data_IF_779254994130
#
_entry.id   IF_779254994130
#
_cell.length_a   1.000
_cell.length_b   1.000
_cell.length_c   1.000
_cell.angle_alpha   90.00
_cell.angle_beta   90.00
_cell.angle_gamma   90.00
#
_symmetry.space_group_name_H-M   'P 1'
#
loop_
_entity.id
_entity.type
_entity.pdbx_description
1 polymer ?
#
# COMPACT_ATOMS: atom_id res chain seq x y z
N UNK A 1 15.58 -7.60 -31.10
CA UNK A 1 16.51 -7.16 -30.46
C UNK A 1 16.52 -5.13 -30.58
N UNK A 2 15.60 -4.74 -30.93
CA UNK A 2 16.04 -2.95 -30.82
C UNK A 2 15.13 -2.38 -29.33
N UNK A 3 14.29 -3.34 -28.77
CA UNK A 3 13.78 -2.83 -27.63
C UNK A 3 14.64 -2.64 -26.52
N UNK A 4 15.90 -3.55 -26.14
CA UNK A 4 16.75 -3.24 -25.67
C UNK A 4 17.40 -2.08 -25.11
N UNK A 5 17.62 -1.47 -26.15
CA UNK A 5 18.43 -0.01 -26.14
C UNK A 5 17.89 0.80 -25.69
N UNK A 6 16.64 1.20 -25.85
CA UNK A 6 16.02 2.39 -24.71
C UNK A 6 16.29 2.57 -23.58
N UNK A 7 15.65 1.39 -22.95
CA UNK A 7 15.78 0.92 -21.71
C UNK A 7 17.30 1.49 -21.28
N UNK A 8 18.60 1.06 -21.79
CA UNK A 8 19.97 0.95 -21.31
C UNK A 8 20.49 2.61 -21.32
N UNK A 9 19.50 3.34 -21.54
CA UNK A 9 19.72 5.04 -21.63
C UNK A 9 18.94 5.76 -20.66
N UNK A 10 18.18 4.69 -19.78
CA UNK A 10 17.31 5.81 -18.89
C UNK A 10 17.39 5.23 -17.10
N UNK A 11 18.71 4.67 -17.06
CA UNK A 11 19.10 3.91 -16.07
C UNK A 11 20.75 4.27 -15.22
N UNK A 12 21.23 5.38 -15.55
CA UNK A 12 22.27 5.99 -15.50
C UNK A 12 22.99 6.87 -14.10
N UNK A 13 21.66 6.59 -13.66
CA UNK A 13 22.00 6.94 -11.96
C UNK A 13 20.95 5.73 -11.50
N UNK A 14 21.71 5.04 -10.19
CA UNK A 14 21.20 3.67 -9.27
C UNK A 14 19.87 4.41 -8.63
N UNK A 15 18.85 3.46 -8.99
CA UNK A 15 17.46 3.56 -8.65
C UNK A 15 17.77 3.95 -7.40
N UNK A 16 16.86 4.94 -7.31
CA UNK A 16 17.35 5.86 -5.29
C UNK A 16 15.74 5.28 -4.81
N UNK A 17 15.61 4.63 -3.55
CA UNK A 17 14.18 4.03 -2.45
C UNK A 17 13.79 5.69 -2.18
N UNK A 18 12.01 5.17 -1.95
CA UNK A 18 10.82 5.78 -2.39
C UNK A 18 11.77 6.89 -0.78
N UNK A 19 11.76 8.57 -0.88
CA UNK A 19 11.89 8.92 0.02
C UNK A 19 10.65 8.64 1.20
N UNK A 20 10.49 8.96 2.13
CA UNK A 20 9.69 8.43 3.33
C UNK A 20 8.17 9.43 3.08
N UNK A 21 8.21 10.54 2.74
CA UNK A 21 7.29 11.37 2.63
C UNK A 21 6.25 10.88 2.87
N UNK A 22 5.84 10.12 1.70
CA UNK A 22 3.98 9.97 1.61
C UNK A 22 3.53 8.98 2.53
N UNK A 23 4.55 8.14 2.95
CA UNK A 23 4.19 7.25 4.33
C UNK A 23 3.85 7.87 5.98
N UNK A 24 4.46 9.02 5.75
CA UNK A 24 4.38 10.33 6.70
C UNK A 24 2.91 10.60 6.60
N UNK A 25 2.10 11.58 4.99
CA UNK A 25 0.93 12.04 4.99
C UNK A 25 -0.09 11.08 5.13
N UNK A 26 0.15 9.34 5.09
CA UNK A 26 -0.98 8.18 5.17
C UNK A 26 -0.83 8.38 6.47
N UNK A 27 -0.14 8.06 7.25
CA UNK A 27 -0.41 8.09 8.87
C UNK A 27 -1.12 8.81 9.35
N UNK A 28 -0.51 10.76 8.78
CA UNK A 28 -1.69 12.14 9.51
C UNK A 28 -3.15 12.00 8.94
N UNK A 29 -3.23 11.42 7.76
CA UNK A 29 -4.57 10.90 7.09
C UNK A 29 -5.65 9.58 7.82
N UNK A 30 -4.90 9.02 8.65
CA UNK A 30 -5.71 8.19 9.60
C UNK A 30 -5.71 8.39 11.11
N UNK A 31 -4.82 9.75 11.27
CA UNK A 31 -5.15 10.21 12.58
C UNK A 31 -5.94 11.60 12.82
N UNK A 32 -7.11 11.33 13.38
CA UNK A 32 -8.14 11.99 12.72
C UNK A 32 -7.74 13.47 12.90
N UNK A 33 -7.88 14.41 12.13
CA UNK A 33 -8.47 15.38 12.89
C UNK A 33 -9.87 16.04 12.09
N UNK A 34 -11.00 15.81 12.70
CA UNK A 34 -12.27 16.12 12.80
C UNK A 34 -13.26 15.48 13.61
N UNK A 35 -14.69 16.64 14.39
CA UNK A 35 -15.19 16.52 15.46
C UNK A 35 -16.53 15.79 15.59
N UNK A 36 -16.98 14.89 14.62
CA UNK A 36 -18.13 13.98 15.36
C UNK A 36 -18.05 12.97 14.44
N UNK A 37 -17.42 11.90 14.98
CA UNK A 37 -17.67 10.22 14.19
C UNK A 37 -16.91 9.30 14.95
N UNK A 38 -17.26 8.09 15.67
CA UNK A 38 -16.73 7.75 16.48
C UNK A 38 -15.30 7.17 15.73
N UNK A 39 -13.91 7.08 16.85
CA UNK A 39 -12.51 7.65 16.49
C UNK A 39 -12.10 6.42 16.30
N UNK A 40 -11.48 6.06 14.93
CA UNK A 40 -10.22 5.08 15.06
C UNK A 40 -9.53 5.88 15.83
N UNK A 41 -9.15 5.20 16.92
CA UNK A 41 -7.93 5.27 17.80
C UNK A 41 -6.90 3.84 17.41
N UNK A 42 -5.37 4.68 17.42
CA UNK A 42 -4.40 4.16 18.26
C UNK A 42 -4.31 3.53 19.43
N UNK A 43 -4.16 2.14 19.58
CA UNK A 43 -3.84 1.71 21.15
C UNK A 43 -2.27 0.98 21.21
N UNK A 44 -1.47 1.40 21.60
CA UNK A 44 -0.32 0.99 21.87
C UNK A 44 0.17 0.43 23.07
N UNK A 45 0.42 -1.16 22.98
CA UNK A 45 1.17 -1.93 23.82
C UNK A 45 2.28 -1.47 24.06
N UNK A 46 2.61 -1.89 25.53
CA UNK A 46 4.11 -1.63 26.00
C UNK A 46 5.50 -1.84 25.76
N UNK A 47 5.59 -2.63 24.20
CA UNK A 47 6.25 -2.84 23.88
C UNK A 47 6.31 -1.62 22.20
N UNK A 48 5.31 -1.18 22.52
CA UNK A 48 5.09 -0.03 21.13
C UNK A 48 4.50 -0.30 19.89
N UNK A 49 3.83 -1.60 19.72
CA UNK A 49 3.23 -2.49 18.69
C UNK A 49 1.66 -1.69 18.78
N UNK A 50 1.69 -1.42 17.65
CA UNK A 50 0.36 -0.51 17.62
C UNK A 50 -1.08 -1.40 17.31
N UNK A 51 -2.19 -1.09 17.69
CA UNK A 51 -3.48 -1.87 17.56
C UNK A 51 -4.40 -0.41 16.58
N UNK A 52 -5.63 -0.84 16.11
CA UNK A 52 -6.53 0.15 15.88
C UNK A 52 -7.58 -0.55 16.04
N UNK A 53 -8.69 0.43 17.61
CA UNK A 53 -10.18 0.07 17.41
C UNK A 53 -11.06 0.39 16.03
N UNK A 54 -11.52 -0.31 15.84
CA UNK A 54 -12.70 -0.18 14.23
C UNK A 54 -13.80 0.52 14.39
N UNK A 55 -14.70 -0.17 15.69
CA UNK A 55 -15.96 0.41 16.04
C UNK A 55 -16.49 -1.15 15.30
N UNK A 56 -17.54 -0.49 14.71
CA UNK A 56 -18.31 -0.85 13.97
C UNK A 56 -17.94 -0.80 12.53
N UNK A 57 -18.54 -1.23 11.25
CA UNK A 57 -18.39 -1.29 9.93
C UNK A 57 -19.67 -2.21 9.49
N UNK A 58 -20.54 -1.08 8.84
CA UNK A 58 -21.78 -1.83 8.04
C UNK A 58 -22.90 -2.89 8.79
N UNK A 59 -22.93 -2.41 10.44
CA UNK A 59 -23.41 -2.91 11.57
C UNK A 59 -22.76 -3.58 12.62
N UNK A 60 -21.43 -4.48 11.53
CA UNK A 60 -20.74 -5.42 12.12
C UNK A 60 -19.65 -4.96 13.30
N UNK A 61 -19.60 -5.41 14.61
CA UNK A 61 -18.75 -5.04 15.12
C UNK A 61 -17.38 -5.71 15.05
N UNK A 62 -16.72 -4.99 14.85
CA UNK A 62 -14.62 -5.34 14.46
C UNK A 62 -14.40 -4.95 15.75
N UNK A 63 -13.85 -4.01 16.70
CA UNK A 63 -13.41 -3.96 17.55
C UNK A 63 -11.88 -3.89 17.83
N UNK A 64 -10.92 -4.19 18.26
CA UNK A 64 -9.51 -3.96 18.42
C UNK A 64 -9.23 -4.76 17.59
N UNK A 65 -8.11 -4.72 16.61
CA UNK A 65 -7.29 -5.32 16.23
C UNK A 65 -5.91 -4.81 15.31
N UNK A 66 -4.79 -5.96 15.41
CA UNK A 66 -3.34 -5.72 14.73
C UNK A 66 -3.96 -5.76 13.47
N UNK A 67 -3.56 -4.24 12.75
CA UNK A 67 -3.19 -4.28 11.59
C UNK A 67 -1.87 -4.31 10.87
N UNK A 68 -1.39 -5.68 10.04
CA UNK A 68 -0.12 -5.63 9.14
C UNK A 68 0.08 -3.94 8.75
N UNK A 69 -0.74 -3.42 7.65
CA UNK A 69 -0.02 -2.02 7.29
C UNK A 69 0.45 -1.04 8.53
N UNK A 70 -1.07 -1.08 9.85
CA UNK A 70 -0.21 -0.15 10.42
C UNK A 70 1.11 -0.34 11.42
N UNK A 71 1.17 -1.52 11.54
CA UNK A 71 2.52 -1.89 11.91
C UNK A 71 3.83 -2.04 11.19
N UNK A 72 3.83 -2.14 10.09
CA UNK A 72 4.80 -1.31 8.60
C UNK A 72 5.14 0.07 9.05
N UNK A 73 4.08 0.44 8.91
CA UNK A 73 4.09 1.94 9.29
C UNK A 73 4.43 2.71 10.18
N UNK A 74 4.38 1.86 11.54
CA UNK A 74 4.86 2.45 12.98
C UNK A 74 6.46 1.70 12.64
N UNK A 75 6.96 1.05 12.02
CA UNK A 75 8.35 -0.16 12.05
C UNK A 75 8.89 1.60 11.23
N UNK A 76 8.19 1.56 10.24
CA UNK A 76 8.83 2.95 9.34
C UNK A 76 9.13 4.49 9.66
N UNK A 77 8.03 4.34 10.80
CA UNK A 77 7.92 5.90 11.36
C UNK A 77 9.71 5.50 12.66
N UNK A 78 9.55 4.33 13.76
CA UNK A 78 10.51 4.00 14.47
C UNK A 78 12.05 4.36 13.56
N UNK A 79 12.10 3.70 12.60
CA UNK A 79 13.44 3.77 11.48
C UNK A 79 13.92 5.33 11.23
N UNK A 80 12.52 6.38 10.93
CA UNK A 80 12.81 7.59 10.73
C UNK A 80 13.67 8.42 11.95
N UNK A 81 12.47 8.31 13.38
CA UNK A 81 13.15 8.49 14.35
C UNK A 81 14.75 8.73 14.98
N UNK A 82 15.29 6.99 14.34
CA UNK A 82 16.49 6.78 14.72
C UNK A 82 17.37 7.05 13.33
N UNK A 83 17.34 7.39 12.28
CA UNK A 83 18.03 8.57 11.87
C UNK A 83 17.95 9.78 12.32
N UNK A 84 17.33 10.50 13.28
CA UNK A 84 17.22 11.99 13.52
C UNK A 84 18.05 11.50 14.74
N UNK A 85 17.57 10.74 15.87
CA UNK A 85 17.85 10.39 17.27
C UNK A 85 18.16 9.17 17.47
N UNK A 86 19.15 8.67 17.76
CA UNK A 86 19.68 7.34 17.76
C UNK A 86 19.18 6.75 19.42
N UNK A 87 18.46 6.06 19.91
CA UNK A 87 18.22 5.89 21.11
C UNK A 87 17.41 4.12 21.47
N UNK A 88 17.79 3.89 22.25
CA UNK A 88 17.71 2.19 22.51
C UNK A 88 16.32 1.78 23.02
N UNK A 89 15.44 2.48 23.74
CA UNK A 89 14.32 2.06 23.53
C UNK A 89 13.72 2.60 21.95
N UNK A 90 13.64 3.87 21.06
CA UNK A 90 12.80 3.42 19.61
C UNK A 90 13.77 2.05 19.10
N UNK A 91 14.69 1.83 18.89
CA UNK A 91 15.28 0.87 18.70
C UNK A 91 14.65 -0.60 18.51
N UNK A 92 14.83 -0.63 20.06
CA UNK A 92 13.61 -1.77 20.72
C UNK A 92 12.17 -1.80 20.05
N UNK A 93 11.73 -0.50 20.00
CA UNK A 93 10.17 -0.73 19.64
C UNK A 93 10.17 -0.73 17.99
N UNK A 94 11.13 -0.48 17.00
CA UNK A 94 11.29 -0.81 16.19
C UNK A 94 11.73 -2.61 15.85
N UNK A 95 12.44 -3.01 16.32
CA UNK A 95 12.46 -4.46 16.66
C UNK A 95 11.34 -5.27 17.08
N UNK A 96 10.41 -4.62 18.14
CA UNK A 96 9.33 -5.06 18.49
C UNK A 96 8.26 -5.55 17.37
N UNK A 97 7.84 -3.94 16.63
CA UNK A 97 7.26 -4.18 15.14
C UNK A 97 7.49 -4.82 14.11
N UNK A 98 8.78 -5.09 13.81
CA UNK A 98 9.76 -5.50 12.72
C UNK A 98 9.71 -7.27 12.89
N UNK A 99 10.05 -7.64 14.12
CA UNK A 99 9.64 -9.02 15.01
C UNK A 99 8.27 -9.45 14.74
N UNK A 100 6.91 -8.41 14.88
CA UNK A 100 5.84 -9.19 14.55
C UNK A 100 5.47 -9.32 12.95
N UNK A 101 5.81 -8.60 12.29
CA UNK A 101 5.55 -8.68 10.76
C UNK A 101 6.40 -10.09 10.77
N UNK A 102 7.57 -10.56 11.19
CA UNK A 102 8.24 -12.00 10.59
C UNK A 102 7.49 -12.81 11.51
N UNK A 103 7.02 -13.16 12.86
CA UNK A 103 6.29 -14.13 13.01
C UNK A 103 4.53 -14.35 12.99
N UNK A 104 4.22 -12.61 12.03
CA UNK A 104 2.80 -12.88 11.40
C UNK A 104 2.96 -13.52 10.33
N UNK A 105 4.25 -13.26 9.70
CA UNK A 105 3.87 -13.78 8.20
C UNK A 105 3.80 -15.21 7.91
N UNK A 106 2.74 -16.11 7.82
CA UNK A 106 2.78 -16.98 7.70
C UNK A 106 2.80 -17.87 6.58
N UNK A 107 3.70 -19.08 6.86
CA UNK A 107 4.30 -19.39 4.95
C UNK A 107 3.05 -20.28 4.74
N UNK A 108 2.78 -20.32 3.69
CA UNK A 108 2.20 -21.30 2.89
C UNK A 108 2.59 -22.36 1.80
N UNK A 109 3.61 -21.95 0.77
CA UNK A 109 4.51 -22.61 -0.11
C UNK A 109 5.67 -22.04 -0.34
N UNK A 110 6.62 -21.87 -1.48
CA UNK A 110 7.34 -21.09 -1.41
C UNK A 110 7.17 -19.14 -0.90
N UNK A 111 6.13 -18.90 -0.77
CA UNK A 111 5.54 -17.38 -0.17
C UNK A 111 4.79 -17.51 1.29
N UNK A 112 4.65 -16.51 1.63
CA UNK A 112 4.12 -16.36 2.93
C UNK A 112 2.91 -14.68 2.83
N UNK A 113 2.40 -14.88 3.87
CA UNK A 113 1.11 -14.24 3.53
C UNK A 113 0.57 -13.07 5.35
N UNK A 114 0.88 -11.82 5.30
CA UNK A 114 -0.03 -11.41 6.29
C UNK A 114 -1.63 -11.26 6.28
N UNK A 115 -2.13 -12.00 7.00
CA UNK A 115 -3.54 -12.77 7.28
C UNK A 115 -4.46 -11.06 8.19
N UNK A 116 -5.24 -10.84 7.89
CA UNK A 116 -6.02 -10.11 8.27
C UNK A 116 -7.54 -10.90 8.81
N UNK A 117 -7.16 -11.28 10.29
CA UNK A 117 -7.72 -12.16 11.20
C UNK A 117 -9.68 -11.85 11.67
N UNK A 118 -10.36 -10.59 10.87
CA UNK A 118 -11.34 -10.16 11.02
C UNK A 118 -12.03 -9.65 9.86
N UNK A 119 -13.45 -9.50 9.65
CA UNK A 119 -14.32 -9.09 8.95
C UNK A 119 -14.08 -8.34 7.80
N UNK A 120 -14.06 -7.64 6.95
CA UNK A 120 -14.07 -6.67 6.38
C UNK A 120 -15.66 -6.04 5.49
N UNK A 121 -16.42 -5.76 6.48
CA UNK A 121 -17.95 -6.27 5.38
C UNK A 121 -17.68 -4.54 4.34
N UNK A 122 -17.08 -4.22 4.27
CA UNK A 122 -17.11 -2.61 2.97
C UNK A 122 -17.01 -3.09 1.85
N UNK A 123 -16.06 -4.09 1.18
CA UNK A 123 -15.48 -5.26 0.74
C UNK A 123 -16.28 -6.68 0.41
N UNK A 124 -17.15 -6.82 1.64
CA UNK A 124 -17.95 -7.97 1.59
C UNK A 124 -16.37 -9.39 1.60
N UNK A 125 -16.03 -9.01 2.84
CA UNK A 125 -14.54 -9.67 3.06
C UNK A 125 -14.60 -10.67 4.33
N UNK A 126 -14.52 -11.95 4.62
CA UNK A 126 -14.78 -13.12 5.37
C UNK A 126 -13.80 -12.96 5.84
N UNK A 127 -13.05 -13.43 7.34
CA UNK A 127 -11.70 -13.81 7.89
C UNK A 127 -11.70 -15.36 7.51
N UNK A 128 -10.13 -15.36 7.18
CA UNK A 128 -9.19 -14.63 7.32
C UNK A 128 -9.08 -14.00 5.50
N UNK A 129 -8.24 -12.79 5.47
CA UNK A 129 -8.52 -12.11 4.12
C UNK A 129 -6.98 -11.12 4.09
N UNK A 130 -6.39 -10.55 2.62
CA UNK A 130 -4.84 -10.53 2.97
C UNK A 130 -5.15 -9.28 1.75
N UNK A 131 -4.06 -8.72 1.87
CA UNK A 131 -3.63 -7.50 1.24
C UNK A 131 -2.10 -6.92 0.39
N UNK A 132 -2.06 -6.60 -0.93
CA UNK A 132 -1.14 -6.30 -1.04
C UNK A 132 -0.47 -5.17 -0.75
N UNK A 133 -1.41 -4.32 -0.50
CA UNK A 133 -0.93 -2.85 0.66
C UNK A 133 0.07 -3.17 1.66
N UNK A 134 -0.74 -4.32 1.90
CA UNK A 134 0.08 -5.10 3.53
C UNK A 134 1.60 -5.80 3.05
N UNK A 135 1.39 -6.41 2.73
CA UNK A 135 2.69 -7.34 1.46
C UNK A 135 3.75 -6.06 1.45
N UNK A 136 3.41 -5.33 0.39
CA UNK A 136 4.22 -4.15 -0.21
C UNK A 136 4.58 -3.37 1.44
N UNK A 137 4.06 -2.54 2.33
CA UNK A 137 4.73 -1.75 2.93
C UNK A 137 5.43 -2.81 4.24
N UNK A 138 4.79 -4.02 4.47
CA UNK A 138 5.69 -4.89 4.95
C UNK A 138 7.47 -4.95 4.66
N UNK A 139 7.17 -5.35 3.54
CA UNK A 139 8.61 -5.33 2.52
C UNK A 139 9.23 -3.99 3.26
N UNK A 140 8.84 -2.90 2.95
CA UNK A 140 9.63 -1.73 3.18
C UNK A 140 9.94 -1.85 4.66
N UNK A 141 9.27 -2.39 5.77
CA UNK A 141 9.47 -1.90 6.88
C UNK A 141 10.23 -2.99 7.32
N UNK A 142 10.29 -4.21 6.61
CA UNK A 142 11.21 -5.29 7.01
C UNK A 142 12.80 -4.60 6.57
N UNK A 143 12.94 -4.18 5.63
CA UNK A 143 14.35 -3.91 4.98
C UNK A 143 14.62 -2.14 5.55
N UNK A 144 14.06 -1.38 5.91
CA UNK A 144 14.23 -0.63 7.38
C UNK A 144 14.58 -1.36 8.96
N UNK A 145 14.07 -2.36 8.86
CA UNK A 145 14.37 -3.34 10.04
C UNK A 145 15.94 -3.59 10.07
N UNK A 146 16.25 -4.34 8.94
CA UNK A 146 17.33 -4.64 8.13
C UNK A 146 18.51 -3.67 8.50
N UNK A 147 17.98 -2.53 7.78
CA UNK A 147 18.94 -1.30 8.07
C UNK A 147 19.49 -1.26 9.02
N UNK A 148 18.81 -0.84 10.70
CA UNK A 148 18.99 -1.10 11.33
C UNK A 148 19.59 -2.09 12.89
N UNK A 149 18.91 -3.29 12.21
CA UNK A 149 19.17 -4.40 13.04
C UNK A 149 19.89 -5.50 12.36
N UNK A 150 20.46 -5.43 11.28
CA UNK A 150 21.38 -6.40 10.29
C UNK A 150 21.52 -7.75 10.82
N UNK A 151 20.22 -7.89 10.98
CA UNK A 151 19.67 -9.37 11.19
C UNK A 151 18.51 -9.60 9.86
N UNK A 152 19.60 -11.32 8.97
CA UNK A 152 19.12 -11.17 7.51
C UNK A 152 17.45 -12.28 7.40
N UNK A 153 16.64 -12.14 8.44
CA UNK A 153 15.80 -12.61 8.99
C UNK A 153 14.41 -11.93 8.32
N UNK A 154 15.01 -10.32 8.69
CA UNK A 154 13.81 -9.45 7.64
C UNK A 154 13.83 -9.59 6.30
N UNK A 155 15.09 -9.96 6.00
CA UNK A 155 14.82 -9.88 4.08
C UNK A 155 14.56 -10.81 3.62
N UNK A 156 14.74 -12.19 4.48
CA UNK A 156 14.22 -13.66 3.91
C UNK A 156 12.80 -13.46 3.88
N UNK A 157 12.16 -12.60 5.27
CA UNK A 157 10.66 -12.59 5.59
C UNK A 157 10.06 -11.78 4.20
N UNK A 158 10.85 -10.88 3.64
CA UNK A 158 10.67 -9.61 3.19
C UNK A 158 11.03 -10.49 1.92
N UNK A 159 11.82 -11.76 1.60
CA UNK A 159 11.42 -12.31 -0.11
C UNK A 159 10.06 -13.41 -0.28
N UNK A 160 9.66 -13.80 0.84
CA UNK A 160 8.62 -14.91 1.35
C UNK A 160 7.26 -14.10 0.65
N UNK A 161 7.29 -12.45 1.48
CA UNK A 161 6.26 -11.92 1.23
C UNK A 161 6.46 -11.13 -0.39
N UNK A 162 7.37 -11.00 -1.18
CA UNK A 162 7.14 -10.29 -2.43
C UNK A 162 6.84 -11.57 -3.58
N UNK A 163 7.04 -12.92 -3.04
CA UNK A 163 6.61 -14.19 -3.74
C UNK A 163 5.34 -14.39 -3.34
N UNK A 164 4.80 -14.03 -2.70
CA UNK A 164 3.22 -13.65 -2.91
C UNK A 164 2.30 -13.42 -4.05
N UNK A 165 3.19 -12.07 -4.26
CA UNK A 165 2.63 -10.98 -5.41
C UNK A 165 2.69 -12.22 -6.73
N UNK A 166 3.61 -13.21 -6.92
CA UNK A 166 3.06 -13.82 -7.95
C UNK A 166 1.89 -15.06 -8.07
N UNK A 167 1.37 -14.96 -6.80
CA UNK A 167 0.50 -15.95 -6.84
C UNK A 167 -1.52 -15.22 -6.80
N UNK A 168 -2.06 -15.54 -8.10
CA UNK A 168 -3.77 -15.33 -8.18
C UNK A 168 -4.39 -15.47 -6.55
N UNK A 169 -5.04 -14.28 -6.40
CA UNK A 169 -6.23 -14.55 -5.75
C UNK A 169 -7.02 -15.48 -5.16
N UNK A 170 -7.63 -16.42 -6.31
CA UNK A 170 -7.94 -17.50 -6.42
C UNK A 170 -7.66 -18.45 -6.46
N UNK A 171 -6.35 -18.76 -6.01
CA UNK A 171 -5.01 -19.23 -5.18
C UNK A 171 -4.91 -19.00 -3.89
N UNK A 172 -5.54 -17.91 -3.30
CA UNK A 172 -5.17 -17.66 -2.11
C UNK A 172 -3.66 -16.61 -1.51
N UNK A 173 -3.75 -16.30 -3.15
CA UNK A 173 -2.68 -15.13 -3.27
C UNK A 173 -2.89 -13.37 -3.39
N UNK A 174 -2.61 -12.66 -3.68
CA UNK A 174 -3.32 -11.06 -3.64
C UNK A 174 -3.55 -10.48 -5.34
N UNK A 175 -2.53 -11.09 -6.54
CA UNK A 175 -2.60 -10.71 -7.25
C UNK A 175 -3.78 -11.52 -8.58
N UNK A 176 -4.50 -10.36 -9.52
CA UNK A 176 -5.22 -10.35 -10.70
C UNK A 176 -4.19 -10.51 -11.53
N UNK A 177 -4.10 -11.36 -12.75
CA UNK A 177 -3.74 -11.02 -13.80
C UNK A 177 -4.31 -11.59 -14.94
N UNK A 178 -4.37 -10.19 -15.66
CA UNK A 178 -5.64 -9.92 -16.48
C UNK A 178 -5.04 -10.59 -17.92
N UNK A 179 -3.61 -10.96 -17.62
CA UNK A 179 -3.36 -11.28 -18.71
C UNK A 179 -1.81 -11.59 -18.45
N UNK A 180 -0.98 -12.01 -19.43
CA UNK A 180 0.71 -12.28 -19.03
C UNK A 180 1.35 -11.33 -18.72
N UNK A 181 1.02 -9.90 -18.96
CA UNK A 181 1.78 -8.70 -18.80
C UNK A 181 0.82 -7.73 -18.16
N UNK A 182 0.24 -7.79 -17.93
CA UNK A 182 -0.71 -6.88 -16.78
C UNK A 182 -1.51 -7.56 -15.31
N UNK A 183 -0.38 -7.32 -14.09
CA UNK A 183 -0.77 -8.14 -12.96
C UNK A 183 -1.79 -6.92 -11.76
N UNK A 184 -2.44 -6.70 -11.74
CA UNK A 184 -2.80 -5.81 -10.99
C UNK A 184 -3.08 -6.76 -9.31
N UNK A 185 -2.79 -5.91 -8.21
CA UNK A 185 -2.24 -6.27 -6.85
C UNK A 185 -3.23 -5.33 -6.18
N UNK A 186 -4.24 -6.52 -5.41
CA UNK A 186 -5.26 -6.13 -4.64
C UNK A 186 -5.13 -6.00 -3.23
N UNK A 187 -5.88 -4.88 -2.92
CA UNK A 187 -5.29 -4.09 -1.27
C UNK A 187 -6.60 -5.31 -0.53
N UNK A 188 -7.75 -5.64 -1.02
CA UNK A 188 -8.79 -6.40 -0.33
C UNK A 188 -8.86 -7.87 -1.22
N UNK A 189 -8.04 -8.24 -0.66
CA UNK A 189 -7.83 -9.59 -1.36
C UNK A 189 -8.70 -11.30 -1.17
N UNK A 190 -9.45 -11.87 -1.51
CA UNK A 190 -9.67 -13.68 -1.06
C UNK A 190 -10.11 -14.33 -2.02
N UNK A 191 -9.79 -15.60 -2.15
CA UNK A 191 -10.51 -16.71 -2.91
C UNK A 191 -11.93 -16.09 -3.93
N UNK A 192 -13.05 -15.83 -2.72
CA UNK A 192 -14.30 -15.24 -3.43
C UNK A 192 -14.36 -13.66 -3.79
N UNK A 193 -13.44 -12.87 -3.00
CA UNK A 193 -13.52 -11.57 -3.61
C UNK A 193 -13.99 -10.51 -4.27
N UNK A 194 -14.71 -9.32 -3.99
CA UNK A 194 -15.17 -8.35 -5.50
C UNK A 194 -13.77 -8.14 -5.93
N UNK A 195 -13.67 -8.19 -7.30
CA UNK A 195 -12.50 -7.47 -8.24
C UNK A 195 -12.06 -6.01 -7.96
N UNK A 196 -12.17 -5.78 -6.54
CA UNK A 196 -12.33 -4.12 -6.12
C UNK A 196 -11.43 -3.39 -7.11
N UNK A 197 -10.11 -3.30 -7.09
CA UNK A 197 -8.93 -2.77 -7.89
C UNK A 197 -8.76 -1.79 -6.72
N UNK A 198 -8.41 -1.24 -5.59
CA UNK A 198 -8.42 -0.26 -5.05
C UNK A 198 -7.06 0.68 -5.70
N UNK A 199 -6.65 2.07 -5.48
CA UNK A 199 -5.95 2.18 -6.51
C UNK A 199 -4.58 2.78 -5.44
N UNK A 200 -4.83 3.16 -4.13
CA UNK A 200 -4.20 3.71 -3.51
C UNK A 200 -3.16 2.27 -2.84
N UNK A 201 -3.94 1.26 -2.83
CA UNK A 201 -3.58 -0.03 -1.92
C UNK A 201 -2.26 -0.88 -2.94
N UNK A 202 -2.54 -0.47 -4.42
CA UNK A 202 -1.89 -1.07 -6.04
C UNK A 202 -0.80 -0.10 -6.02
N UNK A 203 -0.63 1.03 -5.84
CA UNK A 203 0.48 2.39 -5.60
C UNK A 203 1.37 1.91 -4.55
N UNK A 204 0.42 1.70 -3.19
CA UNK A 204 1.50 0.97 -1.94
C UNK A 204 2.42 -0.50 -2.34
N UNK A 205 1.58 -0.94 -2.68
CA UNK A 205 1.94 -2.77 -3.23
C UNK A 205 3.59 -2.29 -4.07
N UNK A 206 3.28 -1.30 -5.25
CA UNK A 206 4.27 -1.44 -5.97
C UNK A 206 5.70 -0.52 -5.26
N UNK A 207 5.26 0.10 -4.47
CA UNK A 207 6.27 0.77 -4.17
C UNK A 207 6.84 0.22 -3.11
N UNK A 208 6.51 -1.05 -2.32
CA UNK A 208 7.45 -1.33 -1.44
C UNK A 208 7.88 -3.02 -2.99
N UNK A 209 7.27 -3.00 -3.31
CA UNK A 209 8.13 -4.22 -4.66
C UNK A 209 9.46 -3.33 -5.55
N UNK A 210 9.13 -2.13 -5.37
CA UNK A 210 10.26 -1.55 -5.91
C UNK A 210 11.42 -0.71 -5.48
N UNK A 211 10.87 -0.43 -3.78
CA UNK A 211 12.04 -0.85 -2.47
C UNK A 211 12.57 -2.16 -2.78
N UNK A 212 12.11 -2.95 -2.73
CA UNK A 212 13.01 -4.49 -2.50
C UNK A 212 14.08 -4.39 -3.54
N UNK A 213 13.78 -4.36 -5.11
CA UNK A 213 14.52 -4.13 -5.78
C UNK A 213 14.90 -3.54 -5.50
N UNK A 214 15.44 -2.13 -5.26
CA UNK A 214 16.49 -0.71 -5.27
C UNK A 214 17.29 -1.46 -4.59
N UNK A 215 16.84 -2.39 -3.07
CA UNK A 215 17.72 -2.68 -2.00
C UNK A 215 18.81 -3.97 -2.61
N UNK A 216 17.93 -5.48 -2.85
CA UNK A 216 18.20 -6.60 -3.09
C UNK A 216 18.71 -6.85 -4.49
N UNK A 217 18.40 -5.97 -5.19
CA UNK A 217 18.75 -6.05 -7.10
C UNK A 217 17.93 -7.54 -7.48
N UNK A 218 16.81 -7.83 -6.82
CA UNK A 218 16.25 -8.91 -7.22
C UNK A 218 15.18 -9.00 -8.67
N UNK A 219 15.75 -9.65 -9.73
CA UNK A 219 14.86 -9.64 -11.15
C UNK A 219 13.45 -9.97 -10.80
N UNK A 220 12.76 -10.90 -9.97
CA UNK A 220 11.60 -11.00 -10.01
C UNK A 220 10.95 -10.26 -8.99
N UNK A 221 11.47 -9.31 -8.44
CA UNK A 221 10.94 -7.32 -8.07
C UNK A 221 10.87 -6.55 -9.15
N UNK A 222 11.92 -6.83 -10.11
CA UNK A 222 11.41 -6.04 -11.24
C UNK A 222 10.22 -6.20 -12.07
N UNK A 223 10.43 -7.53 -12.19
CA UNK A 223 9.49 -8.17 -13.07
C UNK A 223 8.40 -7.63 -12.65
N UNK A 224 7.95 -8.16 -11.07
CA UNK A 224 6.79 -7.77 -10.90
C UNK A 224 6.48 -6.75 -10.73
N UNK A 225 6.98 -5.30 -10.37
CA UNK A 225 7.35 -4.06 -10.60
C UNK A 225 6.66 -3.52 -11.75
N UNK A 226 7.16 -4.35 -13.01
CA UNK A 226 6.79 -4.17 -14.52
C UNK A 226 5.61 -4.76 -14.95
N UNK A 227 5.15 -5.77 -14.68
CA UNK A 227 3.92 -6.36 -14.18
C UNK A 227 2.47 -5.36 -13.92
N UNK A 228 2.84 -4.73 -12.93
CA UNK A 228 2.00 -3.81 -12.00
C UNK A 228 2.18 -2.49 -12.85
N UNK A 229 3.41 -2.09 -13.02
CA UNK A 229 3.26 -0.49 -13.98
C UNK A 229 2.06 -0.79 -15.23
N UNK A 230 2.28 -1.60 -16.10
CA UNK A 230 1.89 -2.10 -17.10
C UNK A 230 0.14 -1.97 -16.67
N UNK A 231 -0.36 -2.58 -15.64
CA UNK A 231 -1.64 -2.69 -15.17
C UNK A 231 -1.90 -1.77 -14.68
N UNK A 232 -1.76 -0.81 -13.92
CA UNK A 232 -1.78 0.54 -13.50
C UNK A 232 -1.97 1.67 -14.75
N UNK A 233 -0.55 1.51 -15.47
CA UNK A 233 -1.39 2.49 -16.64
C UNK A 233 -2.51 1.99 -17.69
N UNK A 234 -2.64 1.02 -17.77
CA UNK A 234 -3.82 0.53 -18.31
C UNK A 234 -5.67 0.97 -17.52
N UNK A 235 -5.56 0.97 -16.13
CA UNK A 235 -6.46 1.04 -15.69
C UNK A 235 -6.55 2.47 -15.05
N UNK A 236 -5.44 3.35 -15.30
CA UNK A 236 -5.37 4.65 -14.32
C UNK A 236 -6.42 5.58 -14.90
N UNK A 237 -7.06 5.44 -16.25
CA UNK A 237 -7.81 6.15 -16.78
C UNK A 237 -9.61 5.73 -16.16
N UNK A 238 -9.90 5.00 -15.73
CA UNK A 238 -10.86 4.75 -14.97
C UNK A 238 -11.09 4.78 -14.04
N UNK A 239 -10.17 5.34 -13.42
CA UNK A 239 -10.71 6.22 -11.65
C UNK A 239 -10.72 7.87 -12.33
N UNK A 240 -10.57 8.48 -12.92
CA UNK A 240 -10.85 9.70 -13.33
C UNK A 240 -12.24 9.68 -13.33
N UNK A 241 -12.84 10.43 -12.37
CA UNK A 241 -14.42 10.73 -11.82
C UNK A 241 -14.75 12.32 -12.60
N UNK A 242 -13.52 12.95 -13.80
CA UNK A 242 -13.86 14.11 -13.52
C UNK A 242 -13.79 15.09 -12.77
N UNK A 243 -13.89 16.52 -13.57
CA UNK A 243 -13.80 17.80 -13.02
C UNK A 243 -12.08 17.64 -12.07
N UNK A 244 -11.04 16.95 -12.11
CA UNK A 244 -10.30 17.25 -11.72
C UNK A 244 -9.93 15.91 -10.27
N UNK A 245 -11.17 15.00 -10.06
CA UNK A 245 -11.26 14.45 -8.83
C UNK A 245 -10.88 12.61 -8.96
N UNK A 246 -10.36 12.11 -8.35
CA UNK A 246 -10.47 10.58 -8.29
C UNK A 246 -11.57 9.32 -7.76
N UNK A 247 -11.48 8.42 -8.28
CA UNK A 247 -12.64 6.79 -7.61
C UNK A 247 -11.17 6.64 -6.84
N UNK A 248 -11.65 6.01 -5.61
CA UNK A 248 -10.96 5.40 -4.43
C UNK A 248 -10.88 4.38 -5.59
N UNK A 249 -11.22 3.01 -6.27
CA UNK A 249 -11.67 2.15 -6.48
C UNK A 249 -12.11 2.03 -7.60
N UNK A 250 -12.22 0.49 -8.69
CA UNK A 250 -13.32 0.39 -10.06
C UNK A 250 -14.38 -0.10 -9.57
N UNK A 251 -14.94 -0.19 -8.93
CA UNK A 251 -16.90 -0.39 -8.41
C UNK A 251 -17.21 1.24 -7.93
N UNK A 252 -15.81 2.41 -8.13
CA UNK A 252 -16.90 3.82 -8.48
C UNK A 252 -16.95 4.48 -6.95
N UNK A 253 -16.18 4.05 -6.19
CA UNK A 253 -15.96 4.95 -4.59
C UNK A 253 -15.88 6.07 -4.65
N UNK A 254 -15.94 7.08 -4.04
CA UNK A 254 -15.03 8.33 -3.76
C UNK A 254 -14.15 8.23 -3.47
N UNK A 255 -13.02 8.65 -3.81
CA UNK A 255 -11.58 8.86 -2.90
C UNK A 255 -11.21 9.52 -1.64
N UNK A 256 -12.41 10.76 -1.49
CA UNK A 256 -12.56 11.84 -0.50
C UNK A 256 -11.04 12.02 -0.25
N UNK A 257 -10.69 11.14 1.23
CA UNK A 257 -9.77 11.51 1.66
C UNK A 257 -8.35 11.20 1.36
N UNK A 258 -8.86 9.95 -0.03
CA UNK A 258 -8.20 9.06 -0.42
C UNK A 258 -7.28 9.93 -2.03
N UNK A 259 -7.84 10.71 -2.16
CA UNK A 259 -7.66 11.88 -3.20
C UNK A 259 -6.63 13.01 -3.00
N UNK A 260 -5.81 12.74 -2.21
CA UNK A 260 -4.81 13.79 -1.90
C UNK A 260 -3.80 12.78 -1.79
N UNK A 261 -4.30 10.88 -1.20
CA UNK A 261 -2.98 10.23 -1.23
C UNK A 261 -2.49 9.70 -3.02
N UNK A 262 -3.89 9.95 -3.64
CA UNK A 262 -3.37 9.15 -5.02
C UNK A 262 -2.33 10.27 -6.09
N UNK A 263 -2.65 11.48 -5.58
CA UNK A 263 -2.08 12.84 -6.31
C UNK A 263 -1.10 12.34 -6.04
N UNK A 264 -0.17 12.42 -4.25
CA UNK A 264 1.18 12.41 -3.98
C UNK A 264 1.84 11.06 -4.71
N UNK A 265 1.21 10.02 -4.58
CA UNK A 265 1.41 9.08 -5.42
C UNK A 265 1.92 9.14 -7.12
N UNK A 266 1.27 9.32 -7.96
CA UNK A 266 1.16 9.20 -8.62
C UNK A 266 2.27 10.57 -9.38
N UNK A 267 2.33 11.40 -8.36
CA UNK A 267 3.71 12.33 -8.53
C UNK A 267 5.08 11.30 -8.36
N UNK A 268 5.14 10.34 -6.94
CA UNK A 268 6.34 9.62 -6.83
C UNK A 268 6.31 8.63 -8.06
N UNK A 269 5.17 8.36 -9.03
CA UNK A 269 5.38 7.17 -9.50
C UNK A 269 5.87 7.60 -10.79
N UNK A 270 5.52 9.32 -10.93
CA UNK A 270 5.98 10.16 -12.43
C UNK A 270 7.57 9.99 -12.09
N UNK A 271 8.31 10.14 -10.84
CA UNK A 271 9.81 10.34 -10.91
C UNK A 271 10.66 8.86 -11.04
N UNK A 272 10.00 7.71 -10.71
CA UNK A 272 10.35 6.76 -10.54
C UNK A 272 10.47 6.11 -12.14
N UNK A 273 9.66 5.82 -12.67
CA UNK A 273 9.29 5.65 -14.00
C UNK A 273 9.19 6.38 -15.31
N UNK A 274 9.38 8.05 -14.83
CA UNK A 274 8.98 8.41 -16.48
C UNK A 274 8.09 9.12 -17.45
N UNK A 275 6.96 7.80 -16.80
CA UNK A 275 5.43 7.57 -17.12
C UNK A 275 5.02 8.59 -17.53
N UNK A 276 4.93 9.68 -18.70
CA UNK A 276 3.71 10.48 -18.64
C UNK A 276 2.00 10.81 -18.26
N UNK A 277 1.76 9.40 -18.46
CA UNK A 277 0.54 9.59 -17.65
C UNK A 277 0.50 9.47 -16.14
N UNK A 278 1.08 9.11 -15.60
CA UNK A 278 1.06 9.23 -14.01
C UNK A 278 1.29 10.89 -14.02
N UNK A 279 2.47 11.69 -14.71
CA UNK A 279 2.16 12.91 -14.95
C UNK A 279 1.23 14.03 -15.15
N UNK A 280 0.42 13.34 -15.95
CA UNK A 280 -0.55 13.53 -16.49
C UNK A 280 -2.11 13.54 -15.69
N UNK A 281 -2.34 12.53 -14.70
CA UNK A 281 -2.88 12.62 -13.68
C UNK A 281 -2.96 13.35 -12.76
N UNK A 282 -1.65 13.22 -12.26
CA UNK A 282 -0.94 14.05 -11.43
C UNK A 282 -1.12 15.77 -11.09
N UNK A 283 -1.35 16.22 -12.54
CA UNK A 283 -1.57 17.59 -13.00
C UNK A 283 -2.78 18.07 -13.07
N UNK A 284 -4.01 17.01 -13.58
CA UNK A 284 -5.26 16.81 -13.71
C UNK A 284 -6.05 16.95 -12.16
N UNK A 285 -5.19 16.10 -11.02
CA UNK A 285 -5.95 15.73 -10.09
C UNK A 285 -5.35 16.78 -8.78
N UNK A 286 -3.85 17.33 -8.86
CA UNK A 286 -3.24 17.76 -7.70
C UNK A 286 -4.37 19.70 -7.46
N UNK A 287 -5.30 19.98 -8.33
CA UNK A 287 -5.56 21.37 -7.95
C UNK A 287 -7.57 21.34 -7.48
N UNK A 288 -7.92 20.15 -7.04
CA UNK A 288 -9.09 19.70 -6.70
C UNK A 288 -9.47 20.75 -5.25
N UNK A 289 -10.49 21.06 -5.58
CA UNK A 289 -10.99 22.18 -4.72
C UNK A 289 -12.27 21.38 -3.95
N UNK A 290 -11.65 20.83 -2.51
CA UNK A 290 -12.76 20.27 -1.87
C UNK A 290 -13.89 21.05 -1.36
N UNK A 291 -13.35 22.75 -1.06
CA UNK A 291 -14.65 23.48 -0.36
C UNK A 291 -15.86 23.80 -1.26
N UNK A 292 -15.23 24.08 -2.64
CA UNK A 292 -16.28 24.46 -3.96
C UNK A 292 -16.86 23.02 -4.59
N UNK A 293 -16.64 21.99 -4.57
CA UNK A 293 -16.71 20.84 -5.42
C UNK A 293 -17.11 19.74 -4.68
N UNK A 294 -17.24 19.84 -3.63
CA UNK A 294 -17.55 18.53 -2.74
C UNK A 294 -19.36 18.51 -2.53
N UNK A 295 -19.45 19.40 -2.33
CA UNK A 295 -21.03 20.17 -2.17
C UNK A 295 -21.82 19.15 -3.44
N UNK A 296 -21.19 19.62 -4.63
CA UNK A 296 -21.68 19.06 -6.29
C UNK A 296 -21.62 17.66 -6.15
N UNK A 297 -20.48 16.82 -5.65
CA UNK A 297 -20.28 15.70 -5.53
C UNK A 297 -21.14 14.53 -5.15
N UNK A 298 -21.55 15.14 -3.79
CA UNK A 298 -22.48 14.81 -2.49
C UNK A 298 -24.00 14.25 -3.24
N UNK A 299 -23.95 16.11 -3.99
CA UNK A 299 -25.52 15.96 -4.69
C UNK A 299 -25.73 14.33 -5.60
N UNK A 300 -24.66 14.40 -6.98
CA UNK A 300 -24.66 13.55 -7.70
C UNK A 300 -24.61 12.19 -7.63
N UNK A 301 -23.81 11.93 -6.42
CA UNK A 301 -24.18 10.58 -5.74
C UNK A 301 -25.22 10.14 -4.84
N UNK A 302 -26.37 11.06 -4.56
CA UNK A 302 -27.11 10.87 -3.65
C UNK A 302 -28.90 10.51 -5.04
N UNK A 303 -28.00 11.10 -6.35
CA UNK A 303 -28.69 10.91 -7.22
C UNK A 303 -28.62 10.17 -7.95
N UNK A 304 -27.39 9.31 -7.90
CA UNK A 304 -27.11 7.65 -8.55
C UNK A 304 -27.37 6.60 -7.62
N UNK A 305 -28.26 6.39 -6.32
CA UNK A 305 -28.56 5.40 -5.60
C UNK A 305 -30.23 5.38 -5.97
#
# INVERSE_FOLDING_TARGET
MRNSIFLQKLFSSLPKPILSSIVSSYIKIKSPYNKHKEHKRFIFDENGIPSIEYGKINDIKIGIQRNPVTISQQTMTYYKQLQKKSTNQIKEKLLNCANWLVTNSVPVKNYSLLYYNFPWPAYNLEKPWVSAMAQGQAIQALINAHKILEDEKYLETAKLLLNSFHVETTDGGITYKDNSDRWWYEEYASKKGKKSRVLNGMIFALFGIYDYYCYQKDPDAEFLFQQGIRALKNDLPRYDYGKGYSYYDLLQNPARKYHKIHVEQLSQLYEITAEEIFKTYFERWKNFDYNKNMSNLIIEDILKQ
#
